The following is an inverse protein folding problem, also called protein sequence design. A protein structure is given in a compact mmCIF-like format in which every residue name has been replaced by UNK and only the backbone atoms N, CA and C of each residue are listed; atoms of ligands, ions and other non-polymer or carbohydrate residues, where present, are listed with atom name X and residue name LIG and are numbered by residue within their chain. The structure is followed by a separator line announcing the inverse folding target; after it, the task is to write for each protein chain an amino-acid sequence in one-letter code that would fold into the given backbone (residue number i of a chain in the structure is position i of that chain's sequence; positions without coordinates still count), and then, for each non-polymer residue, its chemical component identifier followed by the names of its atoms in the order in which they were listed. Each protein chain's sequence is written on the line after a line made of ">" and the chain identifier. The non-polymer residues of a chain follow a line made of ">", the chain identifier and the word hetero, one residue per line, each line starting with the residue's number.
data_IF_938314546331
#
_entry.id   IF_938314546331
#
_cell.length_a   1.000
_cell.length_b   1.000
_cell.length_c   1.000
_cell.angle_alpha   90.00
_cell.angle_beta   90.00
_cell.angle_gamma   90.00
#
_symmetry.space_group_name_H-M   'P 1'
#
loop_
_entity.id
_entity.type
_entity.pdbx_description
1 polymer ?
#
# COMPACT_ATOMS: atom_id res chain seq x y z
N UNK A 1 -31.11 -10.91 27.26
CA UNK A 1 -29.40 -11.31 27.97
C UNK A 1 -28.57 -12.38 27.38
N UNK A 2 -28.14 -12.27 26.13
CA UNK A 2 -27.25 -13.47 26.30
C UNK A 2 -26.47 -13.26 24.47
N UNK A 3 -25.29 -12.08 24.83
CA UNK A 3 -24.15 -12.56 23.08
C UNK A 3 -23.62 -11.76 23.61
N UNK A 4 -22.52 -11.89 24.64
CA UNK A 4 -20.81 -11.91 24.61
C UNK A 4 -19.81 -12.48 24.59
N UNK A 5 -20.27 -13.64 24.99
CA UNK A 5 -18.99 -14.55 24.96
C UNK A 5 -18.33 -15.01 24.10
N UNK A 6 -18.71 -14.63 22.67
CA UNK A 6 -17.84 -15.17 21.25
C UNK A 6 -16.75 -14.75 21.07
N UNK A 7 -16.60 -12.81 21.64
CA UNK A 7 -15.41 -12.13 21.13
C UNK A 7 -13.90 -12.58 21.72
N UNK A 8 -13.80 -13.39 22.76
CA UNK A 8 -12.70 -13.60 23.54
C UNK A 8 -11.46 -14.68 22.98
N UNK A 9 -12.05 -15.44 22.04
CA UNK A 9 -11.14 -16.31 21.95
C UNK A 9 -10.24 -16.20 20.71
N UNK A 10 -10.25 -14.93 20.20
CA UNK A 10 -9.20 -14.67 18.72
C UNK A 10 -8.56 -13.94 18.59
N UNK A 11 -7.99 -13.43 19.97
CA UNK A 11 -7.09 -12.06 20.52
C UNK A 11 -6.03 -12.72 21.74
N UNK A 12 -5.59 -13.79 21.32
CA UNK A 12 -4.12 -14.24 21.70
C UNK A 12 -2.93 -13.72 21.34
N UNK A 13 -2.51 -12.27 21.93
CA UNK A 13 -1.05 -11.95 21.31
C UNK A 13 -0.22 -12.75 21.03
N UNK A 14 0.10 -13.35 19.83
CA UNK A 14 1.23 -13.68 20.01
C UNK A 14 2.51 -12.55 20.51
N UNK A 15 3.10 -13.50 20.90
CA UNK A 15 4.78 -13.10 21.70
C UNK A 15 5.82 -13.28 21.19
N UNK A 16 5.51 -13.91 19.77
CA UNK A 16 6.99 -13.77 18.48
C UNK A 16 7.06 -11.88 17.91
N UNK A 17 8.11 -11.77 18.33
CA UNK A 17 8.39 -10.10 17.47
C UNK A 17 8.42 -10.85 16.07
N UNK A 18 7.90 -10.18 15.00
CA UNK A 18 7.87 -10.36 13.58
C UNK A 18 8.83 -9.85 13.42
N UNK A 19 9.43 -10.79 12.58
CA UNK A 19 10.71 -9.70 11.89
C UNK A 19 10.38 -8.89 11.00
N UNK A 20 10.66 -7.78 11.74
CA UNK A 20 10.76 -6.15 10.55
C UNK A 20 12.17 -5.60 10.36
N UNK A 21 11.82 -5.31 8.79
CA UNK A 21 12.90 -5.13 8.01
C UNK A 21 12.77 -3.61 7.82
N UNK A 22 13.47 -2.99 8.93
CA UNK A 22 13.96 -1.23 8.77
C UNK A 22 14.82 -1.29 7.68
N UNK A 23 14.54 -0.13 6.63
CA UNK A 23 15.78 -0.23 5.48
C UNK A 23 15.27 1.39 6.21
N UNK A 24 16.53 1.79 7.15
CA UNK A 24 16.79 3.52 7.31
C UNK A 24 18.17 3.12 5.78
N UNK A 25 17.48 5.12 4.60
CA UNK A 25 18.18 5.37 3.96
C UNK A 25 19.40 5.64 4.78
N UNK A 26 20.46 5.37 3.96
CA UNK A 26 21.91 5.92 3.99
C UNK A 26 22.75 5.78 1.72
N UNK A 27 22.28 6.26 0.86
CA UNK A 27 22.30 5.97 -0.28
C UNK A 27 23.15 7.45 -0.49
N UNK A 28 24.74 8.05 -0.06
CA UNK A 28 25.26 9.10 -0.43
C UNK A 28 26.95 7.88 -0.53
N UNK A 29 26.70 7.34 -2.49
CA UNK A 29 27.97 7.94 -3.34
C UNK A 29 27.71 7.76 -4.89
N UNK A 30 27.90 8.20 -5.65
CA UNK A 30 27.44 7.82 -6.81
C UNK A 30 28.84 6.89 -7.52
N UNK A 31 28.45 6.01 -7.78
CA UNK A 31 29.62 4.76 -8.72
C UNK A 31 28.71 3.36 -9.37
N UNK A 32 28.38 3.85 -10.59
CA UNK A 32 28.29 2.85 -11.77
C UNK A 32 27.78 1.53 -11.46
N UNK A 33 26.44 1.89 -11.08
CA UNK A 33 24.88 0.89 -11.93
C UNK A 33 24.05 2.09 -11.52
N UNK A 34 22.76 2.19 -12.13
CA UNK A 34 22.02 2.72 -11.65
C UNK A 34 20.83 1.48 -11.61
N UNK A 35 21.25 1.20 -10.04
CA UNK A 35 20.06 0.31 -9.37
C UNK A 35 19.18 1.24 -8.96
N UNK A 36 17.90 1.34 -9.72
CA UNK A 36 16.85 1.81 -9.17
C UNK A 36 16.32 1.55 -7.93
N UNK A 37 16.17 2.33 -6.84
CA UNK A 37 15.50 2.06 -5.75
C UNK A 37 13.70 0.82 -5.95
N UNK A 38 13.29 0.59 -7.08
CA UNK A 38 12.01 -0.09 -7.21
C UNK A 38 12.79 -1.48 -7.67
N UNK A 39 14.02 -1.55 -8.40
CA UNK A 39 14.95 -3.08 -8.48
C UNK A 39 14.94 -3.50 -7.20
N UNK A 40 15.86 -2.83 -6.36
CA UNK A 40 16.26 -3.32 -5.30
C UNK A 40 15.02 -3.71 -4.41
N UNK A 41 13.88 -2.88 -4.35
CA UNK A 41 13.24 -3.24 -3.41
C UNK A 41 12.51 -5.24 -3.63
N UNK A 42 12.56 -5.05 -5.34
CA UNK A 42 12.00 -6.15 -5.97
C UNK A 42 13.09 -7.68 -5.95
N UNK A 43 14.00 -7.35 -5.56
CA UNK A 43 15.59 -8.12 -5.36
C UNK A 43 15.53 -8.43 -3.80
N UNK A 44 15.01 -7.79 -2.63
CA UNK A 44 14.87 -7.86 -1.53
C UNK A 44 13.54 -8.92 -1.15
N UNK A 45 12.29 -8.31 -1.92
CA UNK A 45 10.58 -9.48 -1.75
C UNK A 45 11.39 -10.58 -2.35
N UNK A 46 12.11 -10.56 -3.26
CA UNK A 46 12.94 -12.25 -3.83
C UNK A 46 13.33 -12.79 -2.85
N UNK A 47 14.10 -12.15 -1.89
CA UNK A 47 14.91 -12.91 -1.06
C UNK A 47 14.01 -13.01 0.21
N UNK A 48 12.90 -12.55 0.31
CA UNK A 48 12.02 -12.26 1.44
C UNK A 48 10.44 -13.07 1.58
N UNK A 49 10.36 -14.01 0.74
CA UNK A 49 9.14 -14.74 0.25
C UNK A 49 8.10 -14.62 1.55
N UNK A 50 8.20 -14.97 2.77
CA UNK A 50 7.49 -14.96 3.90
C UNK A 50 7.05 -13.67 4.38
N UNK A 51 7.96 -12.42 4.10
CA UNK A 51 7.28 -11.29 4.48
C UNK A 51 6.04 -10.78 4.32
N UNK A 52 5.52 -10.24 5.31
CA UNK A 52 4.40 -9.43 5.35
C UNK A 52 3.45 -8.51 5.27
N UNK A 53 4.71 -7.75 5.91
CA UNK A 53 4.59 -6.22 5.91
C UNK A 53 5.64 -5.76 5.64
N UNK A 54 5.51 -4.44 5.26
CA UNK A 54 6.47 -3.69 4.41
C UNK A 54 6.61 -2.48 5.03
N UNK A 55 7.08 -1.53 5.22
CA UNK A 55 7.07 -0.30 5.90
C UNK A 55 8.74 0.60 5.11
N UNK A 56 8.10 1.78 4.63
CA UNK A 56 8.97 2.17 4.00
C UNK A 56 8.50 3.98 4.59
N UNK A 57 10.35 4.42 4.57
CA UNK A 57 10.14 6.13 4.62
C UNK A 57 9.64 7.14 3.28
N UNK A 58 9.99 6.36 2.14
CA UNK A 58 9.57 7.11 1.05
C UNK A 58 9.98 6.07 -0.07
N UNK A 59 9.18 6.07 -1.24
CA UNK A 59 9.38 5.08 -2.44
C UNK A 59 9.50 6.36 -3.11
N UNK A 60 10.84 6.23 -4.08
CA UNK A 60 11.31 6.93 -5.27
C UNK A 60 11.24 6.60 -6.45
N UNK A 61 10.74 7.03 -7.62
CA UNK A 61 10.81 6.18 -9.05
C UNK A 61 11.21 7.04 -9.59
N UNK A 62 12.57 5.88 -10.65
CA UNK A 62 13.37 6.63 -11.95
C UNK A 62 11.87 6.64 -12.90
N UNK A 63 11.23 7.29 -13.67
CA UNK A 63 10.19 7.11 -14.14
C UNK A 63 10.65 6.54 -15.68
N UNK A 64 12.37 6.76 -16.03
CA UNK A 64 12.90 6.41 -17.45
C UNK A 64 12.84 4.67 -17.50
N UNK A 65 13.09 4.01 -16.22
CA UNK A 65 13.24 2.81 -16.15
C UNK A 65 11.63 1.70 -15.99
N UNK A 66 10.49 2.45 -15.36
CA UNK A 66 9.66 1.64 -14.92
C UNK A 66 8.79 0.97 -16.13
N UNK A 67 8.80 1.14 -16.99
CA UNK A 67 8.36 0.21 -17.88
C UNK A 67 8.78 -1.14 -18.57
N UNK A 68 9.94 -0.82 -18.57
CA UNK A 68 11.09 -2.01 -18.62
C UNK A 68 11.18 -2.64 -17.25
N UNK A 69 10.69 -2.51 -16.65
CA UNK A 69 10.98 -3.13 -14.68
C UNK A 69 9.99 -3.81 -14.90
N UNK A 70 8.44 -3.00 -15.21
CA UNK A 70 7.26 -4.06 -14.93
C UNK A 70 7.28 -5.02 -15.58
N UNK A 71 7.65 -5.64 -17.47
CA UNK A 71 8.33 -6.29 -17.72
C UNK A 71 8.97 -7.20 -17.56
N UNK A 72 9.73 -6.78 -16.33
CA UNK A 72 10.82 -7.96 -16.29
C UNK A 72 10.75 -9.31 -15.90
N UNK A 73 10.93 -10.25 -15.90
CA UNK A 73 10.45 -11.53 -15.40
C UNK A 73 10.65 -11.44 -13.83
N UNK A 74 11.45 -10.59 -13.25
CA UNK A 74 11.84 -10.66 -11.75
C UNK A 74 10.55 -10.42 -11.06
N UNK A 75 9.85 -8.83 -11.78
CA UNK A 75 8.66 -8.50 -11.42
C UNK A 75 7.81 -9.14 -11.39
N UNK A 76 6.96 -10.12 -12.21
CA UNK A 76 6.60 -11.11 -12.31
C UNK A 76 6.55 -11.91 -11.43
N UNK A 77 7.82 -12.45 -11.05
CA UNK A 77 7.81 -13.74 -10.49
C UNK A 77 7.55 -12.85 -8.99
N UNK A 78 8.08 -12.02 -8.33
CA UNK A 78 7.82 -11.33 -6.83
C UNK A 78 6.44 -11.04 -7.09
N UNK A 79 5.81 -10.67 -7.97
CA UNK A 79 4.35 -10.38 -7.96
C UNK A 79 3.39 -11.58 -7.94
N UNK A 80 3.64 -12.22 -8.20
CA UNK A 80 3.01 -13.85 -8.07
C UNK A 80 3.22 -14.07 -6.79
N UNK A 81 4.71 -14.27 -6.56
CA UNK A 81 4.99 -14.93 -5.19
C UNK A 81 4.61 -14.58 -3.83
N UNK A 82 4.98 -13.36 -4.02
CA UNK A 82 4.91 -12.82 -2.53
C UNK A 82 3.35 -12.80 -1.82
N UNK A 83 3.88 -12.24 -0.51
CA UNK A 83 3.12 -12.65 0.92
C UNK A 83 2.55 -11.23 1.39
N UNK A 84 2.75 -10.39 1.19
CA UNK A 84 2.90 -9.04 1.65
C UNK A 84 1.07 -8.69 1.38
N UNK A 85 0.81 -8.40 2.97
CA UNK A 85 -0.72 -8.40 3.11
C UNK A 85 -0.76 -6.45 3.17
N UNK A 86 0.49 -6.25 4.19
CA UNK A 86 0.13 -4.90 4.68
C UNK A 86 1.68 -4.15 4.58
N UNK A 87 1.07 -2.71 3.86
CA UNK A 87 2.21 -1.73 3.18
C UNK A 87 2.17 -0.55 3.88
N UNK A 88 3.22 0.59 4.81
CA UNK A 88 2.74 1.74 5.02
C UNK A 88 4.41 2.65 4.17
N UNK A 89 3.89 3.59 4.28
CA UNK A 89 5.11 4.35 3.28
C UNK A 89 4.48 5.64 3.88
N UNK A 90 5.87 5.74 4.34
CA UNK A 90 5.70 7.24 5.46
C UNK A 90 4.98 9.11 4.98
N UNK A 91 5.97 9.09 3.77
CA UNK A 91 6.05 10.31 2.86
C UNK A 91 4.71 9.86 1.42
N UNK A 92 4.63 10.98 1.02
CA UNK A 92 3.48 11.26 0.29
C UNK A 92 4.09 10.51 -1.21
N UNK A 93 3.12 9.58 -1.87
CA UNK A 93 3.18 9.23 -3.14
C UNK A 93 2.10 9.67 -4.27
N UNK A 94 3.05 9.40 -5.15
CA UNK A 94 2.62 9.97 -6.64
C UNK A 94 1.31 9.04 -7.30
N UNK A 95 0.66 8.80 -8.08
CA UNK A 95 -0.20 8.15 -8.30
C UNK A 95 0.46 6.72 -9.23
N UNK A 96 1.45 7.14 -9.51
CA UNK A 96 2.45 6.09 -10.56
C UNK A 96 2.71 5.40 -9.52
N UNK A 97 3.07 6.01 -8.50
CA UNK A 97 4.29 4.87 -7.30
C UNK A 97 2.75 3.96 -6.74
N UNK A 98 1.95 4.63 -6.26
CA UNK A 98 0.87 3.60 -5.87
C UNK A 98 0.30 2.33 -7.31
N UNK A 99 0.48 2.77 -8.27
CA UNK A 99 0.03 2.07 -9.75
C UNK A 99 1.14 0.73 -9.35
N UNK A 100 2.35 1.24 -9.43
CA UNK A 100 3.52 0.14 -8.98
C UNK A 100 3.32 -1.08 -7.98
N UNK A 101 3.38 -0.29 -6.99
CA UNK A 101 3.64 -0.69 -5.61
C UNK A 101 2.37 -1.94 -5.47
N UNK A 102 1.02 -1.56 -6.00
CA UNK A 102 -0.34 -2.59 -6.06
C UNK A 102 0.11 -3.67 -6.76
N UNK A 103 0.46 -3.44 -8.55
CA UNK A 103 0.54 -4.24 -9.08
C UNK A 103 2.12 -5.31 -8.75
N UNK A 104 2.76 -4.87 -8.04
CA UNK A 104 3.83 -5.55 -7.54
C UNK A 104 3.19 -6.54 -6.55
N UNK A 105 2.11 -5.57 -5.51
CA UNK A 105 1.73 -6.42 -4.27
C UNK A 105 0.39 -6.81 -4.43
N UNK A 106 0.00 -7.86 -4.91
CA UNK A 106 -1.63 -8.60 -5.60
C UNK A 106 -2.57 -8.69 -4.13
N UNK A 107 -2.09 -9.37 -3.19
CA UNK A 107 -2.38 -9.51 -2.03
C UNK A 107 -2.64 -8.65 -1.01
N UNK A 108 -2.25 -6.98 -0.98
CA UNK A 108 -2.23 -6.29 -0.31
C UNK A 108 -3.57 -6.31 -0.27
N UNK A 109 -4.01 -5.85 1.96
CA UNK A 109 -5.42 -6.30 2.70
C UNK A 109 -5.05 -4.57 3.25
N UNK A 110 -4.05 -4.14 3.40
CA UNK A 110 -3.50 -3.25 4.61
C UNK A 110 -2.70 -1.87 3.60
N UNK A 111 -3.44 -1.02 3.54
CA UNK A 111 -2.12 -0.15 2.27
C UNK A 111 -2.58 1.84 3.32
N UNK A 112 -1.27 2.10 3.68
CA UNK A 112 -1.38 3.38 4.36
C UNK A 112 -0.05 4.03 3.04
N UNK A 113 -0.53 5.07 3.26
CA UNK A 113 0.70 6.30 2.34
C UNK A 113 0.36 7.60 3.18
N UNK A 114 0.96 8.63 2.99
CA UNK A 114 0.82 10.07 2.39
C UNK A 114 0.62 9.88 0.92
N UNK A 115 -0.56 10.90 0.46
CA UNK A 115 -0.97 11.03 -1.11
C UNK A 115 -1.07 12.28 -1.53
N UNK A 116 -0.54 12.46 -2.51
CA UNK A 116 -0.36 13.72 -3.74
C UNK A 116 -2.09 14.38 -3.62
N UNK A 117 -2.58 15.64 -3.34
CA UNK A 117 -3.76 16.43 -3.14
C UNK A 117 -4.59 15.84 -4.05
N UNK A 118 -3.48 16.46 -5.26
CA UNK A 118 -4.30 16.93 -6.52
C UNK A 118 -4.87 15.46 -7.06
N UNK A 119 -4.09 14.37 -6.38
CA UNK A 119 -3.67 13.41 -7.46
C UNK A 119 -5.02 12.23 -6.41
N UNK A 120 -5.05 12.28 -5.22
CA UNK A 120 -5.91 11.92 -4.34
C UNK A 120 -7.16 11.36 -4.94
N UNK A 121 -7.91 11.62 -5.67
CA UNK A 121 -9.29 11.14 -6.43
C UNK A 121 -9.31 10.33 -7.38
N UNK A 122 -7.95 10.03 -7.96
CA UNK A 122 -7.33 8.68 -9.40
C UNK A 122 -6.88 8.21 -8.39
N UNK A 123 -5.93 8.32 -7.25
CA UNK A 123 -5.51 7.11 -6.28
C UNK A 123 -6.61 6.36 -5.72
N UNK A 124 -7.74 6.86 -5.20
CA UNK A 124 -8.65 6.34 -4.41
C UNK A 124 -9.43 5.60 -5.53
N UNK A 125 -9.51 6.12 -6.75
CA UNK A 125 -10.59 5.33 -7.93
C UNK A 125 -9.97 3.92 -8.04
N UNK A 126 -8.15 3.97 -8.37
CA UNK A 126 -7.57 3.19 -8.85
C UNK A 126 -6.83 1.72 -7.85
N UNK A 127 -7.52 2.15 -6.40
CA UNK A 127 -7.34 1.27 -5.55
C UNK A 127 -8.42 0.34 -4.88
N UNK A 128 -9.97 1.29 -4.98
CA UNK A 128 -11.02 0.72 -5.23
C UNK A 128 -11.24 0.01 -6.60
N UNK A 129 -11.37 0.53 -7.70
CA UNK A 129 -11.67 -0.32 -8.50
C UNK A 129 -10.41 -1.28 -9.42
N UNK A 130 -10.98 -2.74 -8.97
CA UNK A 130 -9.76 -3.49 -9.64
C UNK A 130 -9.33 -3.22 -10.49
N UNK A 131 -8.04 -3.12 -11.05
CA UNK A 131 -7.61 -3.32 -12.07
C UNK A 131 -7.48 -4.40 -12.65
N UNK A 132 -8.18 -4.93 -14.39
CA UNK A 132 -7.80 -6.05 -15.19
C UNK A 132 -8.21 -7.05 -14.71
N UNK A 133 -9.07 -7.61 -13.67
CA UNK A 133 -9.46 -9.27 -13.72
C UNK A 133 -8.44 -9.65 -12.10
N UNK A 134 -7.50 -9.08 -11.50
CA UNK A 134 -6.82 -9.28 -10.79
C UNK A 134 -7.23 -9.15 -9.47
N UNK A 135 -7.75 -9.85 -8.61
CA UNK A 135 -7.88 -10.30 -7.45
C UNK A 135 -6.98 -9.23 -6.34
N UNK A 136 -8.16 -8.13 -6.30
CA UNK A 136 -7.12 -7.42 -5.39
C UNK A 136 -7.78 -7.53 -3.80
N UNK A 137 -7.06 -7.44 -2.89
CA UNK A 137 -7.14 -7.93 -1.59
C UNK A 137 -7.71 -6.68 -0.44
N UNK A 138 -7.63 -5.81 -1.14
CA UNK A 138 -7.35 -4.73 -0.74
C UNK A 138 -8.72 -4.14 -0.02
N UNK A 139 -8.98 -3.92 1.40
CA UNK A 139 -9.92 -3.73 2.34
C UNK A 139 -10.19 -2.47 2.92
N UNK A 140 -8.74 -1.74 3.49
CA UNK A 140 -7.72 -0.95 4.15
C UNK A 140 -7.02 0.02 3.62
N UNK A 141 -7.57 1.33 4.08
CA UNK A 141 -6.79 2.67 3.07
C UNK A 141 -6.59 3.30 4.40
N UNK A 142 -5.19 3.47 4.57
CA UNK A 142 -4.81 5.30 5.42
C UNK A 142 -4.75 6.37 4.88
N UNK A 143 -4.89 7.08 4.60
CA UNK A 143 -4.30 7.89 4.33
C UNK A 143 -3.77 9.44 5.26
N UNK A 144 -2.25 9.22 5.49
CA UNK A 144 -1.49 9.60 6.02
C UNK A 144 -1.55 11.94 6.54
N UNK A 145 -1.74 12.48 7.50
CA UNK A 145 -1.91 13.83 7.29
C UNK A 145 -2.46 14.88 6.35
N UNK A 146 -3.74 14.07 5.94
CA UNK A 146 -4.64 14.73 5.06
C UNK A 146 -4.84 15.78 5.86
N UNK A 147 -5.51 17.31 5.09
CA UNK A 147 -6.61 18.08 5.17
C UNK A 147 -8.16 17.21 5.75
N UNK A 148 -8.72 17.87 7.03
CA UNK A 148 -10.14 17.54 7.03
C UNK A 148 -11.06 17.29 5.98
N UNK A 149 -10.63 18.02 4.96
CA UNK A 149 -11.46 18.46 4.00
C UNK A 149 -11.78 17.38 3.18
N UNK A 150 -10.56 16.92 3.11
CA UNK A 150 -10.06 15.11 2.16
C UNK A 150 -11.24 14.24 2.75
N UNK A 151 -12.06 13.90 3.64
CA UNK A 151 -12.82 13.28 4.52
C UNK A 151 -14.47 13.44 3.47
N UNK A 152 -14.35 15.18 3.15
CA UNK A 152 -16.00 15.46 2.92
C UNK A 152 -15.31 15.29 0.87
N UNK A 153 -14.60 15.32 0.66
CA UNK A 153 -14.45 14.82 -0.90
C UNK A 153 -14.54 13.56 -1.16
N UNK A 154 -13.33 12.55 -0.43
CA UNK A 154 -13.89 11.50 -0.80
C UNK A 154 -14.94 10.68 -0.65
N UNK A 155 -15.33 11.23 0.71
CA UNK A 155 -16.66 10.57 0.73
C UNK A 155 -17.92 10.57 -0.36
N UNK A 156 -18.03 11.98 -1.08
CA UNK A 156 -18.57 12.12 -2.16
C UNK A 156 -18.44 11.67 -3.24
N UNK A 157 -16.91 11.51 -3.23
CA UNK A 157 -16.14 10.68 -4.61
C UNK A 157 -16.97 9.57 -4.87
N UNK A 158 -16.77 8.58 -3.58
CA UNK A 158 -17.28 7.31 -3.74
C UNK A 158 -18.47 6.61 -3.79
N UNK A 159 -19.38 8.00 -2.90
CA UNK A 159 -20.84 8.05 -3.29
C UNK A 159 -21.44 8.09 -5.21
N UNK A 160 -21.03 9.18 -5.95
CA UNK A 160 -20.91 9.95 -6.55
C UNK A 160 -21.01 9.23 -7.95
N UNK A 161 -19.66 8.20 -7.53
CA UNK A 161 -19.28 7.36 -8.68
C UNK A 161 -19.39 5.48 -8.25
N UNK A 162 -20.69 5.77 -6.95
CA UNK A 162 -20.63 4.25 -6.63
C UNK A 162 -19.72 3.57 -6.57
N UNK A 163 -18.52 3.80 -6.01
CA UNK A 163 -17.17 2.58 -5.90
C UNK A 163 -16.99 1.73 -4.58
N UNK A 164 -18.02 2.32 -3.37
CA UNK A 164 -18.33 1.01 -2.73
C UNK A 164 -19.69 1.48 -2.02
N UNK A 165 -20.10 -0.10 -2.00
CA UNK A 165 -21.45 -0.24 -1.29
C UNK A 165 -21.46 0.24 0.56
N UNK A 166 -21.13 -0.63 0.97
CA UNK A 166 -20.87 -0.68 2.48
C UNK A 166 -19.16 -0.26 2.71
N UNK A 167 -19.17 0.67 3.14
CA UNK A 167 -17.94 1.67 3.68
C UNK A 167 -17.94 2.22 4.77
N UNK A 168 -17.14 2.10 6.00
CA UNK A 168 -16.74 3.03 6.62
C UNK A 168 -15.57 4.00 6.03
N UNK A 169 -15.91 5.31 6.83
CA UNK A 169 -14.66 6.08 7.07
C UNK A 169 -14.84 7.64 7.99
N UNK A 170 -13.53 7.30 8.25
CA UNK A 170 -13.00 8.16 10.08
C UNK A 170 -11.89 9.15 9.57
N UNK A 171 -11.64 10.26 10.56
CA UNK A 171 -10.44 11.00 10.09
C UNK A 171 -10.53 11.07 11.60
N UNK A 172 -8.98 10.56 12.11
CA UNK A 172 -8.32 10.29 13.23
C UNK A 172 -7.17 11.22 13.33
N UNK A 173 -6.79 11.97 14.32
CA UNK A 173 -5.26 12.30 14.80
C UNK A 173 -4.40 13.27 13.33
N UNK A 174 -5.47 13.29 12.29
CA UNK A 174 -4.76 13.97 10.82
C UNK A 174 -4.74 12.54 9.56
N UNK A 175 -5.24 11.37 10.08
CA UNK A 175 -5.26 10.46 9.51
C UNK A 175 -6.60 10.36 8.74
N UNK A 176 -6.56 9.64 7.72
CA UNK A 176 -8.12 9.27 7.32
C UNK A 176 -8.26 7.61 6.72
N UNK A 177 -9.00 7.21 7.36
CA UNK A 177 -9.23 5.95 7.61
C UNK A 177 -10.74 5.39 6.74
N UNK A 178 -10.21 4.51 5.64
CA UNK A 178 -11.51 4.13 4.55
C UNK A 178 -11.40 2.44 4.79
N UNK A 179 -11.92 2.09 4.71
CA UNK A 179 -12.54 0.19 5.30
C UNK A 179 -13.57 -0.54 4.45
N UNK A 180 -13.94 -1.48 4.12
CA UNK A 180 -15.19 -1.91 3.22
C UNK A 180 -14.82 -3.73 3.53
#
# INVERSE_FOLDING_TARGET
>A
MHTRTFLNKYFQPTTEPMPEVKINQVLREPSTTNVTLSYIIVKLLHCTPKLTTLKFDSFVLDEINMKLFEQSKLFEYVSNTNTIKNLEIRNDCLFKQIQLIVNLLPKLEYFKSGMNRKEIGNIIRFLITKPNNKIQNLFFICISETPKICLREINLLIKLENLLNDYFIKYINRDLYLWW
#
